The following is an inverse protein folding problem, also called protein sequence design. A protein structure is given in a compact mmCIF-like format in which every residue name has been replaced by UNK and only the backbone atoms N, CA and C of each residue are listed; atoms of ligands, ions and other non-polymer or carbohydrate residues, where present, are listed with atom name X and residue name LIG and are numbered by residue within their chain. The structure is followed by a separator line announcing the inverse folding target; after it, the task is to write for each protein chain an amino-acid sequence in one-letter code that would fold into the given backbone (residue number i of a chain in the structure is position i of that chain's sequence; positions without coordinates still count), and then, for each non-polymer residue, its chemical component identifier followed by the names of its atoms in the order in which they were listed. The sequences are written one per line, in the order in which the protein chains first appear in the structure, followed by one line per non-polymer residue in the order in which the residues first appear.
data_IF_956013550820
#
_entry.id   IF_956013550820
#
_cell.length_a   1.000
_cell.length_b   1.000
_cell.length_c   1.000
_cell.angle_alpha   90.00
_cell.angle_beta   90.00
_cell.angle_gamma   90.00
#
_symmetry.space_group_name_H-M   'P 1'
#
loop_
_entity.id
_entity.type
_entity.pdbx_description
1 polymer ?
#
# COMPACT_ATOMS: atom_id res chain seq x y z
N UNK A 1 10.52 22.05 7.72
CA UNK A 1 8.62 21.61 7.49
C UNK A 1 8.72 21.69 6.19
N UNK A 2 8.79 20.44 5.38
CA UNK A 2 8.68 20.08 4.00
C UNK A 2 7.32 19.37 3.49
N UNK A 3 6.34 20.74 3.22
CA UNK A 3 5.06 20.35 2.86
C UNK A 3 4.77 19.99 1.33
N UNK A 4 5.14 18.40 1.39
CA UNK A 4 4.75 17.79 -0.18
C UNK A 4 3.11 17.96 -0.32
N UNK A 5 3.10 18.93 -1.46
CA UNK A 5 1.98 19.38 -2.07
C UNK A 5 1.42 17.53 -2.30
N UNK A 6 -0.08 17.38 -1.60
CA UNK A 6 -0.88 16.43 -2.16
C UNK A 6 -1.59 16.57 -3.79
N UNK A 7 -1.56 14.96 -4.31
CA UNK A 7 -2.08 15.32 -5.75
C UNK A 7 -3.54 15.46 -5.57
N UNK A 8 -4.02 16.71 -5.98
CA UNK A 8 -5.11 16.80 -5.87
C UNK A 8 -6.30 16.31 -7.10
N UNK A 9 -7.56 15.48 -7.19
CA UNK A 9 -8.41 14.69 -8.08
C UNK A 9 -8.38 15.14 -9.55
N UNK A 10 -7.46 16.44 -10.19
CA UNK A 10 -7.45 17.44 -11.10
C UNK A 10 -6.01 17.43 -11.57
N UNK A 11 -4.83 16.77 -11.19
CA UNK A 11 -3.71 16.81 -11.74
C UNK A 11 -3.00 15.72 -11.56
N UNK A 12 -3.81 14.53 -12.46
CA UNK A 12 -2.93 13.27 -12.90
C UNK A 12 -3.44 12.79 -14.55
N UNK A 13 -1.94 13.79 -15.03
CA UNK A 13 -1.79 13.79 -16.00
C UNK A 13 -0.30 13.99 -17.08
N UNK A 14 0.42 12.61 -16.55
CA UNK A 14 1.84 13.26 -17.41
C UNK A 14 3.07 12.24 -16.65
N UNK A 15 3.12 11.19 -17.54
CA UNK A 15 4.90 10.39 -17.35
C UNK A 15 5.53 10.03 -16.49
N UNK A 16 5.16 8.87 -15.94
CA UNK A 16 5.91 7.71 -15.59
C UNK A 16 5.06 6.30 -15.84
N UNK A 17 4.20 5.55 -16.66
CA UNK A 17 3.72 4.48 -16.20
C UNK A 17 5.08 3.48 -15.96
N UNK A 18 5.20 3.08 -14.81
CA UNK A 18 5.85 2.10 -14.42
C UNK A 18 6.18 0.81 -15.23
N UNK A 19 6.61 -0.07 -15.69
CA UNK A 19 6.74 -1.26 -16.83
C UNK A 19 5.57 -2.10 -15.82
N UNK A 20 4.87 -2.99 -16.74
CA UNK A 20 4.35 -4.12 -16.23
C UNK A 20 4.99 -4.93 -15.62
N UNK A 21 4.35 -5.89 -14.47
CA UNK A 21 5.40 -6.39 -13.27
C UNK A 21 6.71 -5.64 -12.86
N UNK A 22 6.46 -4.39 -12.25
CA UNK A 22 7.53 -3.78 -11.81
C UNK A 22 7.10 -4.14 -9.83
N UNK A 23 8.48 -4.21 -9.21
CA UNK A 23 8.20 -4.23 -8.12
C UNK A 23 9.57 -3.12 -7.91
N UNK A 24 8.96 -2.35 -6.72
CA UNK A 24 9.91 -1.57 -6.14
C UNK A 24 9.88 -1.52 -4.65
N UNK A 25 11.20 -1.02 -4.27
CA UNK A 25 10.71 -0.79 -2.67
C UNK A 25 9.97 0.36 -2.41
N UNK A 26 10.00 0.13 -0.67
CA UNK A 26 8.94 1.03 -0.35
C UNK A 26 10.18 1.31 1.30
N UNK A 27 9.78 2.35 1.44
CA UNK A 27 10.43 2.58 2.84
C UNK A 27 9.63 2.51 3.67
N UNK A 28 9.77 2.70 5.02
CA UNK A 28 8.32 2.24 6.00
C UNK A 28 6.79 3.44 6.04
N UNK A 29 8.36 4.87 6.00
CA UNK A 29 7.34 6.02 6.02
C UNK A 29 6.58 6.40 5.23
N UNK A 30 6.73 6.29 3.78
CA UNK A 30 6.20 6.31 2.69
C UNK A 30 5.00 5.46 3.10
N UNK A 31 5.48 3.98 3.23
CA UNK A 31 3.46 2.72 3.23
C UNK A 31 2.98 3.30 4.38
N UNK A 32 3.39 4.31 5.87
CA UNK A 32 2.73 5.24 6.43
C UNK A 32 2.13 6.02 6.06
N UNK A 33 2.34 6.95 5.15
CA UNK A 33 1.78 8.25 4.69
C UNK A 33 0.40 7.69 3.58
N UNK A 34 0.98 7.02 2.41
CA UNK A 34 0.00 6.23 1.86
C UNK A 34 -2.09 5.74 2.62
N UNK A 35 -1.03 5.20 3.52
CA UNK A 35 -2.01 4.90 4.58
C UNK A 35 -2.89 5.54 5.48
N UNK A 36 -2.23 6.82 5.92
CA UNK A 36 -2.94 7.82 6.57
C UNK A 36 -3.52 8.57 5.72
N UNK A 37 -3.06 8.72 4.26
CA UNK A 37 -3.79 8.95 2.81
C UNK A 37 -5.06 8.66 3.19
N UNK A 38 -4.97 7.73 3.17
CA UNK A 38 -6.27 6.22 2.77
C UNK A 38 -7.41 6.31 4.16
N UNK A 39 -6.74 6.22 5.27
CA UNK A 39 -7.40 6.95 6.09
C UNK A 39 -8.27 8.51 6.21
N UNK A 40 -8.06 9.55 5.93
CA UNK A 40 -8.44 10.71 5.50
C UNK A 40 -9.18 11.12 5.12
N UNK A 41 -9.14 10.24 3.40
CA UNK A 41 -9.84 10.47 2.65
C UNK A 41 -11.44 8.96 2.60
N UNK A 42 -11.35 8.57 3.98
CA UNK A 42 -12.31 6.93 4.00
C UNK A 42 -12.17 5.95 2.90
N UNK A 43 -10.72 5.86 1.93
CA UNK A 43 -10.86 4.89 0.83
C UNK A 43 -11.18 3.64 1.20
N UNK A 44 -11.61 2.96 0.72
CA UNK A 44 -11.99 1.60 0.31
C UNK A 44 -10.57 0.77 0.35
N UNK A 45 -9.88 -0.04 0.71
CA UNK A 45 -8.88 -0.96 0.95
C UNK A 45 -9.66 -2.64 0.97
N UNK A 46 -8.85 -3.21 0.40
CA UNK A 46 -8.95 -4.69 0.39
C UNK A 46 -7.58 -4.62 1.14
N UNK A 47 -7.32 -6.43 2.33
CA UNK A 47 -6.43 -5.99 2.87
C UNK A 47 -6.64 -8.00 2.30
N UNK A 48 -5.29 -8.72 2.33
CA UNK A 48 -5.27 -10.37 2.28
C UNK A 48 -3.98 -10.70 2.48
N UNK A 49 -3.67 -12.26 3.11
CA UNK A 49 -2.56 -12.80 3.47
C UNK A 49 -3.02 -12.93 4.70
N UNK A 50 -1.64 -13.42 5.36
CA UNK A 50 -1.47 -15.06 6.58
C UNK A 50 -2.10 -13.34 7.67
N UNK A 51 -1.65 -12.27 8.26
CA UNK A 51 -1.73 -11.31 9.09
C UNK A 51 -3.48 -11.62 9.44
N UNK A 52 -4.23 -11.46 8.03
CA UNK A 52 -5.74 -11.19 7.98
C UNK A 52 -6.39 -12.03 8.58
N UNK A 53 -5.95 -12.99 7.89
CA UNK A 53 -6.40 -14.98 8.49
C UNK A 53 -6.34 -14.88 9.87
N UNK A 54 -4.81 -14.89 10.19
CA UNK A 54 -4.64 -14.79 11.86
C UNK A 54 -5.17 -14.13 12.75
N UNK A 55 -5.48 -12.73 12.64
CA UNK A 55 -6.43 -11.96 13.31
C UNK A 55 -7.96 -11.69 12.95
N UNK A 56 -8.33 -11.69 11.77
CA UNK A 56 -9.17 -11.53 11.78
C UNK A 56 -10.85 -12.93 11.14
N UNK A 57 -9.57 -13.92 11.07
CA UNK A 57 -10.08 -15.15 10.82
C UNK A 57 -10.63 -15.18 9.21
N UNK A 58 -10.60 -14.22 8.57
CA UNK A 58 -10.70 -13.92 6.95
C UNK A 58 -9.86 -14.10 5.96
N UNK A 59 -10.17 -14.84 4.71
CA UNK A 59 -9.35 -14.72 3.75
C UNK A 59 -8.70 -13.48 2.95
N UNK A 60 -9.80 -12.72 3.46
CA UNK A 60 -10.25 -10.98 2.62
C UNK A 60 -10.63 -9.99 3.95
N UNK A 61 -10.29 -9.24 4.01
CA UNK A 61 -10.64 -8.01 4.94
C UNK A 61 -10.96 -7.17 3.61
N UNK A 62 -12.21 -6.37 3.49
CA UNK A 62 -12.65 -5.45 2.81
C UNK A 62 -13.37 -4.36 3.39
N UNK A 63 -12.60 -2.69 3.03
CA UNK A 63 -13.84 -1.81 4.02
C UNK A 63 -12.96 -0.30 3.52
N UNK A 64 -14.00 0.42 4.38
CA UNK A 64 -13.65 2.07 4.34
C UNK A 64 -12.59 1.66 5.09
N UNK A 65 -11.08 2.70 5.34
CA UNK A 65 -10.73 2.59 6.42
C UNK A 65 -11.19 4.13 7.06
N UNK A 66 -11.06 3.93 8.35
CA UNK A 66 -11.72 5.05 9.33
C UNK A 66 -10.62 5.36 9.80
N UNK A 67 -9.39 4.99 10.31
CA UNK A 67 -8.34 5.48 10.80
C UNK A 67 -7.04 4.56 10.82
N UNK A 68 -5.80 5.55 10.87
CA UNK A 68 -4.45 4.48 10.88
C UNK A 68 -3.81 5.28 11.94
N UNK A 69 -3.40 4.26 12.95
CA UNK A 69 -2.58 4.97 14.12
C UNK A 69 -1.39 4.04 14.01
N UNK A 70 -0.28 5.13 14.35
CA UNK A 70 1.22 4.46 14.40
C UNK A 70 1.95 5.05 16.05
N UNK A 71 2.18 3.58 16.93
CA UNK A 71 2.81 4.25 18.18
C UNK A 71 3.16 2.54 18.48
N UNK A 72 4.88 3.17 19.32
CA UNK A 72 5.66 2.23 20.15
C UNK A 72 6.08 1.06 19.31
N UNK A 73 5.90 1.55 17.70
CA UNK A 73 6.65 0.33 16.62
C UNK A 73 5.40 0.01 16.50
N UNK A 74 4.02 -0.21 16.40
CA UNK A 74 2.97 -0.56 15.93
C UNK A 74 2.45 0.00 15.22
N UNK A 75 1.96 -0.39 13.84
CA UNK A 75 0.81 -0.19 13.18
C UNK A 75 -0.57 -0.44 13.09
N UNK A 76 -1.55 0.64 13.82
CA UNK A 76 -2.96 -0.22 13.41
C UNK A 76 -4.08 0.63 12.36
N UNK A 77 -4.32 -0.43 11.63
CA UNK A 77 -5.35 -0.18 10.58
C UNK A 77 -7.25 -0.38 10.98
N UNK A 78 -7.60 0.86 11.01
CA UNK A 78 -9.38 0.39 11.17
C UNK A 78 -10.13 0.35 9.96
N UNK A 79 -10.55 -0.62 9.42
CA UNK A 79 -11.00 -0.75 8.13
C UNK A 79 -12.63 -1.48 8.56
N UNK A 80 -13.71 -0.83 8.15
CA UNK A 80 -15.13 -1.16 8.29
C UNK A 80 -14.89 -1.27 10.21
N UNK A 81 -15.45 -2.46 10.67
CA UNK A 81 -15.64 -2.92 11.77
C UNK A 81 -14.31 -3.60 12.46
N UNK A 82 -13.48 -3.93 11.70
CA UNK A 82 -12.29 -4.86 12.22
C UNK A 82 -11.11 -3.78 12.43
N UNK A 83 -10.09 -4.15 12.73
CA UNK A 83 -9.00 -3.71 13.48
C UNK A 83 -7.89 -4.86 12.53
N UNK A 84 -6.66 -4.32 12.13
CA UNK A 84 -5.49 -4.96 11.53
C UNK A 84 -4.11 -4.42 12.42
N UNK A 85 -2.88 -5.46 13.28
CA UNK A 85 -2.21 -4.39 14.07
C UNK A 85 -0.83 -5.09 13.67
N UNK A 86 0.15 -4.99 13.39
CA UNK A 86 1.21 -5.06 13.29
C UNK A 86 2.26 -4.71 13.75
N UNK A 87 3.59 -4.94 13.86
CA UNK A 87 5.08 -4.06 14.49
C UNK A 87 6.10 -3.91 13.40
N UNK A 88 6.18 -3.04 13.50
CA UNK A 88 7.66 -2.40 12.21
C UNK A 88 8.37 -3.43 11.96
N UNK A 89 9.26 -4.28 13.39
CA UNK A 89 9.73 -5.11 13.55
C UNK A 89 9.70 -6.85 12.88
N UNK A 90 8.06 -6.99 12.55
CA UNK A 90 7.71 -7.80 11.73
C UNK A 90 7.38 -7.83 10.22
N UNK A 91 7.84 -6.75 9.81
CA UNK A 91 8.14 -6.21 8.31
C UNK A 91 9.62 -6.28 7.83
N UNK A 92 10.07 -7.12 7.51
CA UNK A 92 11.29 -7.28 6.65
C UNK A 92 11.53 -6.45 5.51
N UNK A 93 10.59 -6.16 4.59
CA UNK A 93 10.19 -5.30 3.44
C UNK A 93 9.11 -5.04 3.52
N UNK A 94 8.59 -3.83 2.73
CA UNK A 94 8.04 -3.38 2.14
C UNK A 94 7.81 -3.36 0.15
N UNK A 95 7.38 -3.61 -0.31
CA UNK A 95 6.91 -3.65 -1.74
C UNK A 95 5.71 -3.01 -2.53
N UNK A 96 5.67 -2.42 -3.17
CA UNK A 96 4.89 -1.33 -4.14
C UNK A 96 5.07 -2.35 -5.25
N UNK A 97 3.71 -2.90 -5.77
CA UNK A 97 3.50 -3.70 -7.23
C UNK A 97 3.00 -3.29 -8.06
N UNK A 98 3.16 -3.40 -9.73
CA UNK A 98 1.98 -3.16 -10.89
C UNK A 98 2.25 -4.51 -11.08
N UNK A 99 0.85 -5.23 -11.54
CA UNK A 99 0.89 -6.50 -12.04
C UNK A 99 -0.52 -6.10 -12.84
N UNK A 100 -0.47 -7.63 -13.90
CA UNK A 100 -1.58 -7.84 -14.74
C UNK A 100 -2.50 -8.54 -14.09
N UNK A 101 -3.41 -8.08 -13.94
CA UNK A 101 -4.45 -9.42 -13.79
C UNK A 101 -5.63 -9.67 -15.47
N UNK A 102 -6.29 -10.92 -15.43
CA UNK A 102 -7.04 -10.63 -17.22
C UNK A 102 -8.00 -9.76 -17.00
N UNK A 103 -8.56 -9.11 -15.77
CA UNK A 103 -9.53 -8.05 -15.86
C UNK A 103 -8.59 -6.81 -16.17
N UNK A 104 -7.60 -6.48 -15.48
CA UNK A 104 -6.90 -4.70 -15.90
C UNK A 104 -5.26 -4.98 -14.72
N UNK A 105 -5.04 -3.44 -15.43
CA UNK A 105 -4.01 -3.42 -14.56
C UNK A 105 -4.43 -3.27 -13.12
N UNK A 106 -3.21 -3.75 -12.36
CA UNK A 106 -3.56 -3.72 -11.18
C UNK A 106 -2.03 -2.62 -9.97
N UNK A 107 -2.34 -2.06 -9.18
CA UNK A 107 -1.24 -1.72 -8.12
C UNK A 107 -1.42 -2.20 -6.91
N UNK A 108 -0.30 -2.71 -6.13
CA UNK A 108 -0.76 -2.86 -4.63
C UNK A 108 0.49 -2.89 -3.23
N UNK A 109 0.42 -3.11 -2.53
CA UNK A 109 1.65 -2.79 -1.54
C UNK A 109 1.90 -4.39 -0.89
N UNK A 110 2.80 -5.14 -0.69
CA UNK A 110 3.12 -6.24 -0.04
C UNK A 110 3.81 -5.84 1.10
N UNK A 111 3.58 -6.37 2.32
CA UNK A 111 4.29 -6.24 3.21
C UNK A 111 4.67 -7.88 3.64
N UNK A 112 6.02 -7.95 3.60
CA UNK A 112 7.17 -9.49 3.45
C UNK A 112 7.75 -9.30 5.02
N UNK A 113 7.15 -10.78 5.64
CA UNK A 113 7.46 -10.81 7.04
C UNK A 113 9.11 -11.65 6.89
N UNK A 114 9.99 -12.34 7.94
CA UNK A 114 11.05 -12.29 7.98
C UNK A 114 11.46 -13.57 7.30
N UNK A 115 11.04 -14.13 6.69
CA UNK A 115 10.46 -15.61 5.71
C UNK A 115 10.92 -14.94 4.44
N UNK A 116 10.49 -13.99 4.19
CA UNK A 116 9.87 -13.25 2.49
C UNK A 116 8.79 -13.92 2.67
N UNK A 117 8.38 -14.04 2.93
CA UNK A 117 6.86 -14.57 2.42
C UNK A 117 5.53 -12.94 2.93
N UNK A 118 4.79 -13.66 1.68
CA UNK A 118 3.63 -12.38 1.81
C UNK A 118 3.04 -12.30 3.05
N UNK A 119 3.26 -11.51 4.44
CA UNK A 119 2.15 -11.41 5.19
C UNK A 119 0.81 -10.63 5.65
N UNK A 120 1.24 -9.67 4.42
CA UNK A 120 -0.04 -8.78 4.11
C UNK A 120 0.38 -7.95 2.66
N UNK A 121 -1.12 -8.38 2.28
CA UNK A 121 -1.22 -7.77 0.70
C UNK A 121 -2.27 -6.55 0.82
N UNK A 122 -1.89 -5.26 0.33
CA UNK A 122 -2.74 -4.13 0.50
C UNK A 122 -3.02 -3.37 -1.10
N UNK A 123 -4.64 -3.28 -1.08
CA UNK A 123 -5.17 -3.16 -2.48
C UNK A 123 -6.19 -2.43 -2.39
N UNK A 124 -6.69 -1.82 -3.79
CA UNK A 124 -8.16 -0.87 -3.99
C UNK A 124 -9.04 -1.77 -4.32
N UNK A 125 -10.49 -2.28 -3.93
CA UNK A 125 -11.62 -2.71 -4.21
C UNK A 125 -11.44 -2.22 -5.65
N UNK A 126 -11.80 -2.78 -6.64
CA UNK A 126 -12.34 -3.23 -7.96
C UNK A 126 -13.84 -1.78 -7.84
N UNK A 127 -13.87 -0.88 -8.27
CA UNK A 127 -15.16 -0.02 -8.41
C UNK A 127 -16.31 -0.51 -9.89
N UNK A 128 -15.29 -1.36 -10.91
CA UNK A 128 -16.02 -1.66 -12.15
C UNK A 128 -14.97 -2.98 -12.30
N UNK A 129 -15.55 -4.15 -13.03
CA UNK A 129 -14.55 -5.29 -13.11
C UNK A 129 -13.45 -5.26 -13.89
N UNK A 130 -12.90 -4.27 -14.12
CA UNK A 130 -11.66 -3.60 -15.10
C UNK A 130 -10.37 -2.76 -14.47
N UNK A 131 -11.17 -1.68 -13.25
CA UNK A 131 -10.07 -0.87 -13.26
C UNK A 131 -10.25 -0.51 -11.60
N UNK A 132 -8.98 -0.07 -10.39
CA UNK A 132 -8.73 0.25 -9.40
C UNK A 132 -9.56 1.27 -9.69
N UNK A 133 -9.99 2.27 -8.65
CA UNK A 133 -10.42 3.25 -8.85
C UNK A 133 -8.78 4.89 -9.18
N UNK A 134 -9.61 5.33 -9.75
CA UNK A 134 -8.50 6.83 -10.11
C UNK A 134 -7.58 7.47 -9.18
N UNK A 135 -8.20 7.57 -7.84
CA UNK A 135 -7.73 7.90 -6.72
C UNK A 135 -6.41 7.02 -6.29
N UNK A 136 -6.90 5.78 -6.39
CA UNK A 136 -5.65 4.87 -5.72
C UNK A 136 -4.40 4.52 -6.65
N UNK A 137 -5.15 4.76 -8.14
CA UNK A 137 -4.13 4.94 -9.02
C UNK A 137 -2.90 6.10 -8.80
N UNK A 138 -3.26 7.16 -8.56
CA UNK A 138 -2.82 8.59 -8.78
C UNK A 138 -1.81 8.47 -7.02
N UNK A 139 -2.45 8.05 -5.99
CA UNK A 139 -1.62 7.76 -5.50
C UNK A 139 -0.79 6.74 -5.29
N UNK A 140 -1.04 5.25 -6.04
CA UNK A 140 0.24 4.42 -6.01
C UNK A 140 1.26 4.76 -7.26
N UNK A 141 0.95 5.61 -8.08
CA UNK A 141 1.74 6.15 -9.00
C UNK A 141 2.57 7.21 -8.26
N UNK A 142 1.96 8.02 -7.15
CA UNK A 142 2.76 9.54 -6.22
C UNK A 142 4.31 8.41 -5.84
N UNK A 143 3.56 7.28 -5.07
CA UNK A 143 4.54 6.57 -4.00
C UNK A 143 5.58 5.73 -5.08
N UNK A 144 5.14 5.54 -6.34
CA UNK A 144 6.46 4.69 -7.01
C UNK A 144 7.08 6.20 -7.80
N UNK A 145 6.94 7.30 -7.80
CA UNK A 145 7.60 8.41 -8.87
C UNK A 145 8.82 9.12 -7.74
N UNK A 146 8.64 9.23 -6.86
CA UNK A 146 10.14 9.55 -5.89
C UNK A 146 11.06 8.25 -5.41
N UNK A 147 11.94 8.64 -6.20
CA UNK A 147 13.27 7.34 -6.48
C UNK A 147 13.55 7.36 -4.67
N UNK A 148 13.45 5.85 -4.50
CA UNK A 148 14.18 5.46 -3.36
C UNK A 148 15.85 5.85 -3.42
N UNK A 149 16.33 6.50 -2.80
CA UNK A 149 17.66 6.84 -3.35
C UNK A 149 18.19 5.56 -2.75
N UNK A 150 18.83 4.30 -4.01
CA UNK A 150 19.28 3.56 -3.69
C UNK A 150 20.47 3.82 -3.22
N UNK A 151 20.41 3.46 -1.50
CA UNK A 151 21.15 2.70 -0.54
C UNK A 151 21.89 1.69 -1.10
N UNK A 152 23.61 2.56 -1.82
CA UNK A 152 24.24 1.71 -1.99
C UNK A 152 24.46 0.45 -0.76
N UNK A 153 24.07 -0.92 -0.93
CA UNK A 153 25.17 -2.05 -0.72
C UNK A 153 26.04 -2.10 -1.77
N UNK A 154 27.05 -1.55 -2.17
CA UNK A 154 28.65 -2.06 -2.34
C UNK A 154 29.28 -2.40 -1.17
N UNK A 155 29.19 -4.07 -0.99
CA UNK A 155 29.93 -5.09 0.24
C UNK A 155 31.40 -4.77 -0.69
N UNK A 156 31.91 -4.30 0.59
CA UNK A 156 33.62 -4.17 0.12
C UNK A 156 34.12 -5.35 -0.64
#
# INVERSE_FOLDING_TARGET
MLTAALPTSGQAAGANAAPLDTCLLLDVDRTQELLSLCAHEGHPLILSGKWVQQQCGLATLQGPISGCAWGQGQLTLHIGSASLSWHEQQVSRTEWRRWREPLGLRHGLRLLDAAQEVALHIGAPLRSPHCEGALWRAWMDWIADIPVSLTHRHTA
#
